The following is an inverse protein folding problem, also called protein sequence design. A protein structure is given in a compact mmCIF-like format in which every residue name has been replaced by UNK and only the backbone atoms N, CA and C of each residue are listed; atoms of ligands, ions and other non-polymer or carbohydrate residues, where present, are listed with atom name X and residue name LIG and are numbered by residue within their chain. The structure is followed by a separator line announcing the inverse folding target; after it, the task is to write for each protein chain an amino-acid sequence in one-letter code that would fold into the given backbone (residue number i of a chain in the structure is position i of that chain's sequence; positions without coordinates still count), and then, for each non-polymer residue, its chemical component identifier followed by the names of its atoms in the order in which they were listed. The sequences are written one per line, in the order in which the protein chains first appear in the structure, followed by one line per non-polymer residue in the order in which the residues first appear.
data_IF_357023103863
#
_entry.id   IF_357023103863
#
_cell.length_a   1.000
_cell.length_b   1.000
_cell.length_c   1.000
_cell.angle_alpha   90.00
_cell.angle_beta   90.00
_cell.angle_gamma   90.00
#
_symmetry.space_group_name_H-M   'P 1'
#
loop_
_entity.id
_entity.type
_entity.pdbx_description
1 polymer ?
#
# COMPACT_ATOMS: atom_id res chain seq x y z
N UNK A 1 3.86 -5.50 25.79
CA UNK A 1 3.20 -4.44 26.23
C UNK A 1 3.75 -3.16 26.18
N UNK A 2 3.34 -2.59 24.97
CA UNK A 2 4.04 -1.11 25.11
C UNK A 2 2.88 -0.21 25.68
N UNK A 3 3.09 0.41 26.68
CA UNK A 3 2.56 1.24 27.54
C UNK A 3 2.35 2.79 27.13
N UNK A 4 1.74 3.35 25.98
CA UNK A 4 2.12 4.37 25.43
C UNK A 4 1.68 6.00 26.19
N UNK A 5 1.54 5.37 27.24
CA UNK A 5 1.14 6.65 28.19
C UNK A 5 2.88 6.55 28.96
N UNK A 6 3.59 6.34 29.19
CA UNK A 6 4.80 5.43 30.07
C UNK A 6 6.06 6.36 29.34
N UNK A 7 6.05 6.86 27.86
CA UNK A 7 6.99 7.09 27.28
C UNK A 7 7.32 7.93 26.57
N UNK A 8 7.95 8.84 26.18
CA UNK A 8 8.02 10.20 24.74
C UNK A 8 8.58 9.73 23.85
N UNK A 9 9.73 9.18 23.78
CA UNK A 9 10.23 9.04 22.65
C UNK A 9 10.18 7.51 22.80
N UNK A 10 10.17 6.52 21.37
CA UNK A 10 10.47 5.13 20.63
C UNK A 10 12.10 4.80 20.31
N UNK A 11 12.80 4.09 20.76
CA UNK A 11 14.03 4.10 20.75
C UNK A 11 14.04 2.15 20.38
N UNK A 12 14.36 2.11 19.42
CA UNK A 12 14.31 0.14 18.17
C UNK A 12 15.43 0.04 18.42
N UNK A 13 16.10 -1.29 19.00
CA UNK A 13 17.34 -1.86 18.63
C UNK A 13 17.44 -2.79 17.85
N UNK A 14 17.23 -2.53 16.56
CA UNK A 14 17.52 -3.61 15.79
C UNK A 14 18.70 -4.94 15.25
N UNK A 15 19.82 -4.72 15.68
CA UNK A 15 20.91 -5.41 15.44
C UNK A 15 21.14 -6.59 15.25
N UNK A 16 19.71 -6.87 16.04
CA UNK A 16 20.00 -8.84 16.37
C UNK A 16 19.10 -9.50 15.64
N UNK A 17 18.13 -8.33 15.40
CA UNK A 17 16.88 -8.88 14.76
C UNK A 17 17.04 -9.28 13.58
N UNK A 18 15.79 -10.53 13.15
CA UNK A 18 15.36 -11.14 11.83
C UNK A 18 15.18 -10.03 11.14
N UNK A 19 14.48 -10.42 9.93
CA UNK A 19 13.60 -8.73 9.21
C UNK A 19 11.78 -9.69 9.77
N UNK A 20 11.55 -10.46 10.00
CA UNK A 20 10.18 -10.66 9.95
C UNK A 20 9.66 -10.20 11.67
N UNK A 21 10.80 -10.26 12.99
CA UNK A 21 10.84 -9.73 14.11
C UNK A 21 10.87 -8.37 13.98
N UNK A 22 11.57 -7.37 13.04
CA UNK A 22 11.33 -6.01 12.74
C UNK A 22 9.88 -6.14 12.35
N UNK A 23 9.15 -6.51 11.44
CA UNK A 23 8.39 -6.86 10.38
C UNK A 23 6.88 -6.59 11.71
N UNK A 24 6.97 -7.60 12.79
CA UNK A 24 5.95 -7.70 13.55
C UNK A 24 6.32 -6.56 14.48
N UNK A 25 7.21 -6.05 14.73
CA UNK A 25 7.74 -4.96 15.84
C UNK A 25 7.38 -3.36 15.01
N UNK A 26 6.99 -3.05 13.63
CA UNK A 26 6.69 -2.30 13.10
C UNK A 26 5.77 -1.97 13.08
N UNK A 27 4.66 -3.38 12.79
CA UNK A 27 2.90 -3.83 13.04
C UNK A 27 2.36 -2.62 14.15
N UNK A 28 3.03 -3.24 15.32
CA UNK A 28 2.96 -2.91 16.78
C UNK A 28 3.03 -1.46 16.91
N UNK A 29 3.74 -0.97 16.40
CA UNK A 29 4.05 0.36 16.45
C UNK A 29 3.54 1.38 15.25
N UNK A 30 2.53 0.89 14.33
CA UNK A 30 1.86 1.57 13.53
C UNK A 30 0.67 2.42 14.11
N UNK A 31 0.66 3.31 12.99
CA UNK A 31 -0.33 4.65 12.62
C UNK A 31 -1.29 3.88 13.49
N UNK A 32 -1.87 2.77 12.42
CA UNK A 32 -3.02 2.19 12.46
C UNK A 32 -3.56 1.64 13.92
N UNK A 33 -2.53 0.60 14.74
CA UNK A 33 -2.57 -0.13 16.00
C UNK A 33 -2.32 0.71 17.30
N UNK A 34 -1.40 2.46 16.72
CA UNK A 34 -1.28 2.93 18.02
C UNK A 34 -1.86 4.23 17.96
N UNK A 35 -2.68 4.55 19.01
CA UNK A 35 -3.14 6.12 18.52
C UNK A 35 -2.30 7.67 19.42
N UNK A 36 -1.49 6.80 20.36
CA UNK A 36 -0.89 7.87 20.72
C UNK A 36 0.58 7.69 20.53
N UNK A 37 1.23 6.71 19.97
CA UNK A 37 2.39 6.12 20.28
C UNK A 37 3.24 6.46 18.66
N UNK A 38 2.10 6.48 17.78
CA UNK A 38 2.73 6.80 16.02
C UNK A 38 3.17 7.98 15.68
N UNK A 39 2.83 9.13 16.58
CA UNK A 39 3.12 10.68 16.33
C UNK A 39 4.67 11.05 17.30
N UNK A 40 4.96 9.87 17.89
CA UNK A 40 6.02 10.12 19.25
C UNK A 40 7.53 9.85 18.37
N UNK A 41 8.67 10.59 18.44
CA UNK A 41 9.37 10.54 18.09
C UNK A 41 10.36 8.82 17.95
N UNK A 42 10.85 8.48 16.66
CA UNK A 42 11.50 6.84 16.73
C UNK A 42 12.67 6.81 16.16
N UNK A 43 13.51 6.43 17.16
CA UNK A 43 14.93 6.11 16.54
C UNK A 43 14.96 4.70 16.59
N UNK A 44 15.86 4.48 15.34
CA UNK A 44 16.72 3.23 15.24
C UNK A 44 17.90 2.68 15.43
N UNK A 45 18.69 2.12 16.06
CA UNK A 45 19.80 1.27 16.13
C UNK A 45 20.02 -0.16 15.18
N UNK A 46 21.18 -0.25 14.38
CA UNK A 46 21.50 -1.21 13.21
C UNK A 46 22.68 -1.00 13.05
N UNK A 47 23.24 -2.53 13.08
CA UNK A 47 24.49 -2.15 12.14
C UNK A 47 24.58 -2.76 10.75
N UNK A 48 23.83 -2.85 10.22
CA UNK A 48 23.35 -3.39 9.07
C UNK A 48 21.95 -2.11 8.07
N UNK A 49 22.42 -1.20 7.39
CA UNK A 49 21.57 -0.31 6.86
C UNK A 49 20.01 -0.52 5.88
N UNK A 50 20.96 -2.30 5.17
CA UNK A 50 19.51 -2.79 4.73
C UNK A 50 18.89 -3.54 5.27
N UNK A 51 18.42 -4.02 6.65
CA UNK A 51 17.79 -3.99 7.78
C UNK A 51 16.56 -2.84 8.00
N UNK A 52 16.84 -1.87 7.25
CA UNK A 52 15.99 -0.34 7.71
C UNK A 52 14.62 -0.95 7.18
N UNK A 53 14.71 -1.40 5.82
CA UNK A 53 13.26 -1.23 4.80
C UNK A 53 12.14 -0.26 5.28
N UNK A 54 11.35 -0.12 5.66
CA UNK A 54 10.36 0.46 6.24
C UNK A 54 10.82 1.69 7.21
N UNK A 55 11.65 0.87 8.35
CA UNK A 55 12.20 1.94 9.39
C UNK A 55 12.80 3.18 8.53
N UNK A 56 13.49 2.92 7.60
CA UNK A 56 13.98 4.29 7.19
C UNK A 56 13.38 5.22 6.86
N UNK A 57 12.06 5.64 6.37
CA UNK A 57 10.94 6.06 6.06
C UNK A 57 10.16 6.76 7.78
N UNK A 58 10.16 5.28 8.25
CA UNK A 58 9.43 5.68 9.88
C UNK A 58 10.22 5.96 10.83
N UNK A 59 11.83 6.05 10.65
CA UNK A 59 12.26 6.57 11.98
C UNK A 59 12.78 7.81 11.53
N UNK A 60 12.70 8.74 12.83
CA UNK A 60 13.26 10.19 12.86
C UNK A 60 15.20 10.49 12.66
N UNK A 61 15.93 8.72 12.70
CA UNK A 61 17.14 8.88 12.37
C UNK A 61 17.88 7.34 12.80
N UNK A 62 19.02 7.38 12.62
CA UNK A 62 19.56 6.20 12.60
C UNK A 62 20.50 6.82 14.34
N UNK A 63 20.63 6.10 15.27
CA UNK A 63 21.12 6.85 16.61
C UNK A 63 21.74 5.28 17.70
N UNK A 64 23.35 5.69 17.84
CA UNK A 64 24.06 4.59 18.20
C UNK A 64 24.10 4.04 19.74
N UNK A 65 22.95 5.09 20.57
CA UNK A 65 22.69 4.96 21.79
C UNK A 65 21.10 6.41 21.81
N UNK A 66 20.45 5.69 23.41
CA UNK A 66 19.11 6.52 23.15
C UNK A 66 19.56 7.80 23.98
N UNK A 67 20.78 8.22 24.53
CA UNK A 67 21.16 9.34 24.91
C UNK A 67 22.39 10.03 23.70
N UNK A 68 21.97 9.87 22.46
CA UNK A 68 22.61 10.69 21.37
C UNK A 68 22.12 11.98 21.28
N UNK A 69 22.98 13.35 21.05
CA UNK A 69 22.39 14.48 21.15
C UNK A 69 21.60 14.25 20.51
N UNK A 70 21.61 13.48 18.61
CA UNK A 70 20.42 13.62 17.41
C UNK A 70 19.31 13.33 18.02
N UNK A 71 19.20 12.22 19.14
CA UNK A 71 17.73 12.07 20.08
C UNK A 71 17.73 12.83 20.20
N UNK A 72 18.04 13.86 21.55
CA UNK A 72 17.58 15.03 22.32
C UNK A 72 17.07 16.29 21.42
N UNK A 73 17.57 16.15 19.80
CA UNK A 73 17.42 17.53 19.53
C UNK A 73 16.29 17.28 18.49
N UNK A 74 16.50 16.12 17.92
CA UNK A 74 15.32 15.94 17.08
C UNK A 74 14.30 15.74 17.82
N UNK A 75 14.07 15.18 19.19
CA UNK A 75 12.80 14.98 19.90
C UNK A 75 12.17 16.65 20.15
N UNK A 76 13.54 17.30 20.38
CA UNK A 76 12.39 18.51 21.14
C UNK A 76 11.83 19.07 19.79
N UNK A 77 12.98 19.09 18.20
CA UNK A 77 11.66 20.04 17.47
C UNK A 77 10.88 19.25 16.81
N UNK A 78 10.55 17.97 17.12
CA UNK A 78 8.91 16.80 16.78
C UNK A 78 8.21 17.35 18.11
N UNK A 79 8.57 17.37 18.83
CA UNK A 79 7.68 18.14 20.38
C UNK A 79 7.04 19.31 20.34
N UNK A 80 7.92 20.69 20.12
CA UNK A 80 7.51 21.67 19.85
C UNK A 80 6.51 22.05 18.49
N UNK A 81 6.44 21.34 17.27
CA UNK A 81 5.49 21.08 16.71
C UNK A 81 4.37 20.38 16.44
N UNK A 82 4.40 19.04 17.33
CA UNK A 82 3.23 18.36 17.70
C UNK A 82 2.39 19.42 19.12
N UNK A 83 3.05 20.04 19.55
CA UNK A 83 2.16 20.91 20.55
C UNK A 83 1.51 22.00 19.27
N UNK A 84 1.88 22.37 18.23
CA UNK A 84 1.05 22.82 17.54
C UNK A 84 -0.50 21.97 16.67
N UNK A 85 0.00 20.82 16.89
CA UNK A 85 -0.93 20.25 16.60
C UNK A 85 -2.30 19.86 17.15
N UNK A 86 -3.87 20.01 16.89
CA UNK A 86 -4.93 19.63 16.93
C UNK A 86 -4.92 18.29 16.89
N UNK A 87 -4.68 17.06 17.52
CA UNK A 87 -4.45 15.61 17.91
C UNK A 87 -6.20 14.97 17.95
N UNK A 88 -7.08 15.97 18.79
CA UNK A 88 -8.01 15.40 19.15
C UNK A 88 -8.86 14.44 17.80
N UNK A 89 -9.65 13.31 18.31
CA UNK A 89 -10.19 12.47 17.53
C UNK A 89 -11.39 13.47 17.28
N UNK A 90 -11.78 13.48 15.98
CA UNK A 90 -12.75 14.45 15.65
C UNK A 90 -14.11 13.04 15.18
N UNK A 91 -15.16 12.99 15.86
CA UNK A 91 -16.08 11.88 15.77
C UNK A 91 -17.04 12.56 14.57
N UNK A 92 -17.61 11.56 13.28
CA UNK A 92 -18.12 11.26 12.24
C UNK A 92 -17.01 11.92 11.30
N UNK A 93 -15.72 11.41 11.11
CA UNK A 93 -15.42 11.25 9.74
C UNK A 93 -14.80 10.19 9.16
N UNK A 94 -14.83 9.71 7.47
CA UNK A 94 -14.01 8.77 7.23
C UNK A 94 -12.91 8.02 7.80
N UNK A 95 -12.78 7.19 8.05
CA UNK A 95 -11.56 6.07 9.06
C UNK A 95 -10.20 6.38 7.81
N UNK A 96 -10.25 5.75 6.69
CA UNK A 96 -9.28 6.23 5.84
C UNK A 96 -8.73 7.91 6.01
N UNK A 97 -10.13 9.11 5.79
CA UNK A 97 -9.00 10.05 5.54
C UNK A 97 -8.95 10.51 6.90
N UNK A 98 -9.28 10.44 7.68
CA UNK A 98 -8.88 10.20 9.54
C UNK A 98 -7.08 9.71 9.39
N UNK A 99 -7.20 8.79 8.36
CA UNK A 99 -5.84 8.34 8.58
C UNK A 99 -5.17 8.97 7.89
N UNK A 100 -4.94 9.47 6.61
CA UNK A 100 -4.65 9.97 5.69
C UNK A 100 -4.01 11.63 6.49
N UNK A 101 -4.89 12.36 7.20
CA UNK A 101 -5.01 13.49 7.88
C UNK A 101 -4.01 13.15 8.92
N UNK A 102 -4.01 12.28 9.53
CA UNK A 102 -2.68 11.65 10.55
C UNK A 102 -1.01 12.16 10.55
N UNK A 103 -1.38 10.94 8.95
CA UNK A 103 0.20 10.94 7.67
C UNK A 103 0.45 12.28 7.55
N UNK A 104 -0.21 13.27 6.94
CA UNK A 104 -0.32 14.90 6.91
C UNK A 104 0.35 15.18 8.04
N UNK A 105 -0.57 14.97 9.15
CA UNK A 105 0.23 15.57 10.47
C UNK A 105 1.38 14.64 10.99
N UNK A 106 1.79 13.37 10.73
CA UNK A 106 3.01 13.49 11.27
C UNK A 106 4.11 13.74 9.92
N UNK A 107 4.18 14.14 9.31
CA UNK A 107 5.03 14.68 7.84
C UNK A 107 5.38 16.26 8.41
N UNK A 108 4.39 17.10 8.97
CA UNK A 108 4.21 18.16 9.00
C UNK A 108 4.88 18.19 10.48
N UNK A 109 4.62 17.47 11.76
CA UNK A 109 5.46 17.51 12.90
C UNK A 109 7.20 17.04 12.80
N UNK A 110 7.73 16.93 11.37
CA UNK A 110 9.18 16.48 11.23
C UNK A 110 9.01 17.72 10.45
N UNK A 111 9.07 18.54 9.98
CA UNK A 111 8.80 19.97 9.43
C UNK A 111 9.73 19.20 7.96
N UNK A 112 8.45 17.95 7.07
CA UNK A 112 8.52 17.79 6.10
C UNK A 112 7.21 18.30 5.27
N UNK A 113 7.42 19.00 4.67
CA UNK A 113 6.31 20.06 3.88
C UNK A 113 6.50 19.22 2.15
N UNK A 114 6.88 18.04 2.33
CA UNK A 114 6.84 17.67 0.76
C UNK A 114 6.20 15.98 0.64
N UNK A 115 5.55 15.53 -0.03
CA UNK A 115 5.51 13.90 -0.46
C UNK A 115 5.28 13.86 -1.63
N UNK A 116 5.84 12.53 -2.03
CA UNK A 116 5.70 11.65 -3.20
C UNK A 116 5.03 10.24 -3.29
N UNK A 117 5.19 9.44 -4.06
CA UNK A 117 5.15 8.32 -4.04
C UNK A 117 6.61 7.75 -4.40
N UNK A 118 7.69 6.69 -3.77
CA UNK A 118 8.37 5.66 -3.76
C UNK A 118 8.14 4.46 -3.98
N UNK A 119 8.90 3.91 -4.45
CA UNK A 119 9.06 2.26 -4.54
C UNK A 119 10.08 2.02 -2.85
N UNK A 120 9.42 1.20 -2.20
CA UNK A 120 10.13 0.67 -0.96
C UNK A 120 10.82 -1.32 -1.14
N UNK A 121 11.57 -1.07 -0.87
CA UNK A 121 12.24 -2.29 -1.23
C UNK A 121 11.45 -3.78 -0.30
N UNK A 122 10.89 -4.67 -0.98
CA UNK A 122 10.23 -5.46 0.02
C UNK A 122 8.68 -5.36 0.27
N UNK A 123 8.23 -4.03 -0.06
CA UNK A 123 6.55 -4.24 -0.34
C UNK A 123 6.63 -4.52 -2.07
N UNK A 124 4.84 -5.36 -2.21
CA UNK A 124 4.63 -6.39 -3.04
C UNK A 124 3.93 -4.95 -4.04
N UNK A 125 4.12 -3.81 -3.71
CA UNK A 125 3.13 -3.05 -4.65
C UNK A 125 4.49 -1.66 -4.90
N UNK A 126 4.81 -1.62 -6.04
CA UNK A 126 5.24 -1.03 -6.77
C UNK A 126 6.08 0.48 -6.32
N UNK A 127 5.53 1.20 -6.64
CA UNK A 127 5.43 2.99 -6.24
C UNK A 127 4.46 3.17 -5.02
N UNK A 128 4.54 2.61 -4.21
CA UNK A 128 3.63 3.07 -3.05
C UNK A 128 3.78 4.93 -2.92
N UNK A 129 2.40 5.03 -2.49
CA UNK A 129 2.81 6.72 -1.73
C UNK A 129 3.26 6.51 -0.73
N UNK A 130 4.00 7.42 -0.31
CA UNK A 130 4.62 7.38 0.77
C UNK A 130 3.79 7.13 1.94
N UNK A 131 2.69 7.65 2.39
CA UNK A 131 1.56 7.49 3.61
C UNK A 131 0.86 6.00 3.36
N UNK A 132 0.89 5.16 2.13
CA UNK A 132 0.59 3.86 2.02
C UNK A 132 1.40 2.93 2.58
N UNK A 133 3.24 3.69 2.37
CA UNK A 133 4.52 2.80 2.80
C UNK A 133 4.38 2.47 4.46
N UNK A 134 3.72 3.76 5.15
CA UNK A 134 3.31 3.38 6.14
C UNK A 134 2.64 2.62 7.08
N UNK A 135 2.05 2.05 5.72
CA UNK A 135 1.10 0.54 6.37
C UNK A 135 1.86 -0.66 5.90
N UNK A 136 1.40 -0.61 6.91
CA UNK A 136 2.21 -2.66 6.78
C UNK A 136 1.20 -3.55 5.97
N UNK A 137 -0.04 -3.23 5.56
CA UNK A 137 -0.96 -4.25 5.45
C UNK A 137 -1.51 -3.32 4.21
N UNK A 138 -1.22 -3.90 2.84
CA UNK A 138 -1.69 -3.47 1.81
C UNK A 138 -3.37 -3.23 1.83
N UNK A 139 -4.08 -4.02 2.38
CA UNK A 139 -5.18 -4.68 2.43
C UNK A 139 -5.65 -3.56 2.60
N UNK A 140 -5.59 -2.33 4.16
CA UNK A 140 -6.18 -1.41 4.59
C UNK A 140 -6.23 -0.01 4.00
N UNK A 141 -5.37 0.20 3.12
CA UNK A 141 -5.17 1.48 2.07
C UNK A 141 -5.48 1.28 0.35
N UNK A 142 -5.86 1.08 -0.41
CA UNK A 142 -5.77 0.85 -1.55
C UNK A 142 -5.30 2.24 -2.27
N UNK A 143 -4.12 2.10 -3.34
CA UNK A 143 -3.59 3.02 -4.20
C UNK A 143 -4.63 4.04 -4.65
N UNK A 144 -6.19 3.97 -4.91
CA UNK A 144 -7.33 4.82 -5.31
C UNK A 144 -7.40 5.39 -4.73
N UNK A 145 -7.63 4.80 -3.32
CA UNK A 145 -7.60 5.78 -1.93
C UNK A 145 -6.80 6.68 -1.67
N UNK A 146 -5.94 6.74 -1.56
CA UNK A 146 -4.62 7.98 -2.23
C UNK A 146 -4.67 8.83 -3.14
N UNK A 147 -5.26 8.14 -4.36
CA UNK A 147 -5.16 9.06 -5.26
C UNK A 147 -6.26 9.59 -5.29
N UNK A 148 -7.28 9.86 -5.17
CA UNK A 148 -8.61 10.16 -4.30
C UNK A 148 -8.31 11.37 -3.35
N UNK A 149 -7.63 10.86 -2.21
CA UNK A 149 -7.40 11.60 -1.66
C UNK A 149 -6.36 12.66 -1.46
N UNK A 150 -5.38 12.71 -2.39
CA UNK A 150 -4.38 13.40 -3.16
C UNK A 150 -5.53 14.30 -3.63
N UNK A 151 -5.54 14.13 -4.28
CA UNK A 151 -6.51 15.10 -5.71
C UNK A 151 -7.83 15.61 -5.15
N UNK A 152 -8.24 15.32 -3.85
CA UNK A 152 -9.11 16.29 -2.93
C UNK A 152 -8.30 17.39 -2.27
N UNK A 153 -6.90 16.90 -1.49
CA UNK A 153 -5.94 18.14 -1.47
C UNK A 153 -5.51 18.95 -2.24
N UNK A 154 -5.55 18.81 -3.27
CA UNK A 154 -5.15 19.24 -4.84
C UNK A 154 -6.44 20.48 -5.18
N UNK A 155 -7.95 20.07 -5.60
CA UNK A 155 -8.85 20.50 -5.55
C UNK A 155 -9.28 21.46 -4.52
N UNK A 156 -8.61 21.34 -3.19
CA UNK A 156 -8.82 22.28 -2.13
C UNK A 156 -7.64 23.64 -2.47
N UNK A 157 -6.88 23.41 -2.76
CA UNK A 157 -5.47 24.48 -2.86
C UNK A 157 -4.57 23.91 -1.46
N UNK A 158 -4.84 23.11 -0.86
CA UNK A 158 -4.21 21.92 0.41
C UNK A 158 -2.48 22.08 -0.06
N UNK A 159 -2.20 21.49 -1.02
CA UNK A 159 -1.82 20.81 -2.06
C UNK A 159 -1.43 21.76 -3.20
N UNK A 160 0.03 21.68 -3.41
CA UNK A 160 0.38 21.88 -5.10
C UNK A 160 1.28 20.67 -5.82
N UNK A 161 1.40 20.57 -6.89
CA UNK A 161 2.31 19.56 -7.63
C UNK A 161 3.93 20.50 -7.86
N UNK A 162 4.62 19.67 -7.57
CA UNK A 162 6.52 20.41 -7.58
C UNK A 162 6.84 19.74 -8.51
N UNK A 163 7.38 18.70 -8.29
CA UNK A 163 8.89 18.35 -9.25
C UNK A 163 7.98 17.28 -10.19
N UNK A 164 8.25 16.81 -11.06
CA UNK A 164 8.41 15.33 -11.68
C UNK A 164 9.65 14.74 -11.23
N UNK A 165 9.03 13.75 -11.18
CA UNK A 165 10.26 12.53 -10.30
C UNK A 165 10.33 11.39 -11.17
N UNK A 166 9.47 10.90 -11.86
CA UNK A 166 9.20 9.61 -12.62
C UNK A 166 8.59 9.30 -13.48
N UNK A 167 8.41 8.66 -14.79
CA UNK A 167 7.06 8.24 -15.55
C UNK A 167 7.24 7.05 -15.30
N UNK A 168 5.89 6.29 -14.65
CA UNK A 168 5.69 4.31 -14.80
C UNK A 168 4.15 4.30 -15.41
N UNK A 169 4.60 3.08 -15.54
CA UNK A 169 3.23 2.47 -16.23
C UNK A 169 2.52 1.72 -15.15
N UNK A 170 1.28 1.68 -15.62
CA UNK A 170 0.34 0.99 -13.90
C UNK A 170 -0.57 0.49 -14.60
N UNK A 171 -1.23 -0.62 -14.12
CA UNK A 171 -2.29 -1.90 -14.49
C UNK A 171 -3.83 -0.45 -14.92
N UNK A 172 -4.07 -0.99 -16.04
CA UNK A 172 -5.36 -0.17 -16.14
C UNK A 172 -6.97 -0.61 -15.10
N UNK A 173 -6.64 -1.93 -14.96
CA UNK A 173 -7.56 -2.14 -13.80
C UNK A 173 -7.78 -1.80 -12.67
N UNK A 174 -6.33 -2.18 -11.61
CA UNK A 174 -6.02 -1.63 -10.57
C UNK A 174 -5.25 -0.59 -10.06
N UNK A 175 -4.47 -0.08 -11.10
CA UNK A 175 -3.90 0.82 -11.13
C UNK A 175 -2.24 0.79 -10.36
N UNK A 176 -2.20 -0.33 -9.90
CA UNK A 176 -0.53 -1.21 -9.47
C UNK A 176 0.12 -0.71 -10.73
N UNK A 177 1.32 -0.50 -9.97
CA UNK A 177 2.12 -0.37 -10.86
C UNK A 177 3.64 -1.51 -10.79
N UNK A 178 3.31 -2.37 -9.79
CA UNK A 178 3.88 -3.94 -9.80
C UNK A 178 3.65 -4.82 -10.49
N UNK A 179 4.12 -5.15 -12.32
CA UNK A 179 4.46 -5.50 -12.91
C UNK A 179 5.69 -6.15 -13.51
N UNK A 180 4.88 -7.54 -14.30
CA UNK A 180 6.03 -8.68 -14.33
C UNK A 180 6.22 -8.76 -15.79
N UNK A 181 7.31 -8.09 -16.59
CA UNK A 181 6.96 -8.68 -17.93
C UNK A 181 8.12 -9.83 -18.36
N UNK A 182 7.36 -10.41 -19.05
CA UNK A 182 7.80 -11.78 -19.62
C UNK A 182 8.06 -11.36 -21.32
N UNK A 183 8.98 -12.46 -21.82
CA UNK A 183 9.56 -12.39 -23.34
C UNK A 183 8.23 -13.34 -23.88
N UNK A 184 7.21 -13.80 -24.73
CA UNK A 184 6.74 -14.79 -25.49
C UNK A 184 6.81 -14.85 -27.19
N UNK A 185 6.73 -16.43 -27.07
CA UNK A 185 6.56 -16.94 -28.39
C UNK A 185 5.23 -15.89 -29.21
N UNK A 186 5.85 -15.31 -30.37
CA UNK A 186 4.65 -14.66 -31.34
C UNK A 186 3.76 -14.97 -31.49
N UNK A 187 3.52 -16.61 -31.73
CA UNK A 187 2.64 -17.61 -32.21
C UNK A 187 1.41 -18.11 -30.95
N UNK A 188 2.36 -18.56 -30.08
CA UNK A 188 1.14 -19.47 -28.92
C UNK A 188 1.26 -18.48 -27.52
N UNK A 189 1.94 -17.56 -27.37
CA UNK A 189 2.27 -16.47 -26.34
C UNK A 189 2.59 -17.22 -24.86
N UNK A 190 3.49 -18.54 -25.23
CA UNK A 190 3.89 -19.12 -24.44
C UNK A 190 5.44 -18.45 -23.61
N UNK A 191 5.49 -18.25 -22.84
CA UNK A 191 7.24 -17.90 -21.91
C UNK A 191 8.59 -18.62 -22.19
N UNK A 192 7.70 -19.98 -22.55
CA UNK A 192 8.94 -21.28 -22.72
C UNK A 192 9.52 -21.80 -23.72
N UNK A 193 10.12 -20.11 -24.22
CA UNK A 193 10.95 -20.09 -25.27
C UNK A 193 12.86 -20.53 -24.85
N UNK A 194 13.24 -21.00 -26.04
CA UNK A 194 14.72 -20.95 -26.13
C UNK A 194 15.74 -20.10 -26.77
N UNK A 195 16.94 -19.57 -26.57
CA UNK A 195 17.35 -18.95 -26.72
C UNK A 195 18.92 -19.35 -27.16
N UNK A 196 18.78 -19.09 -28.64
CA UNK A 196 20.40 -19.63 -29.16
C UNK A 196 21.06 -18.22 -30.27
N UNK A 197 22.39 -18.22 -30.21
CA UNK A 197 23.15 -17.49 -31.14
C UNK A 197 22.82 -18.20 -32.51
N UNK A 198 22.51 -17.52 -33.75
CA UNK A 198 22.55 -17.76 -35.10
C UNK A 198 24.43 -18.19 -35.77
N UNK A 199 24.92 -18.97 -36.14
CA UNK A 199 25.93 -18.99 -36.86
C UNK A 199 26.09 -18.20 -38.25
N UNK A 200 26.80 -17.35 -38.44
CA UNK A 200 26.83 -17.35 -40.32
C UNK A 200 28.25 -17.79 -40.73
N UNK A 201 28.61 -18.57 -41.17
CA UNK A 201 29.50 -19.38 -42.14
C UNK A 201 30.00 -18.12 -43.37
N UNK A 202 30.94 -17.76 -43.41
CA UNK A 202 31.64 -16.90 -44.05
C UNK A 202 31.75 -17.21 -46.16
N UNK A 203 32.04 -18.71 -45.63
CA UNK A 203 32.72 -19.01 -46.92
C UNK A 203 31.98 -19.92 -47.96
N UNK A 204 30.26 -20.42 -47.16
CA UNK A 204 29.30 -20.89 -47.96
C UNK A 204 27.93 -20.48 -47.57
N UNK A 205 28.22 -18.87 -46.86
CA UNK A 205 26.84 -17.93 -46.57
C UNK A 205 25.56 -18.96 -45.71
N UNK A 206 26.53 -19.98 -45.44
CA UNK A 206 25.05 -20.55 -44.03
C UNK A 206 24.99 -20.33 -43.27
N UNK A 207 23.32 -19.73 -42.67
CA UNK A 207 23.07 -18.65 -41.60
C UNK A 207 22.17 -20.06 -40.89
N UNK A 208 23.08 -20.45 -39.62
CA UNK A 208 21.60 -21.32 -39.16
C UNK A 208 21.52 -21.88 -37.42
N UNK A 209 21.31 -21.96 -36.61
CA UNK A 209 21.49 -22.13 -35.09
C UNK A 209 22.59 -22.59 -34.70
N UNK A 210 23.59 -22.23 -33.85
CA UNK A 210 24.94 -22.40 -33.16
C UNK A 210 24.98 -24.27 -33.00
N UNK A 211 23.26 -24.42 -32.30
CA UNK A 211 23.57 -25.70 -32.04
C UNK A 211 23.46 -27.01 -33.21
N UNK A 212 23.19 -26.62 -34.60
CA UNK A 212 23.35 -27.29 -36.43
C UNK A 212 24.98 -27.36 -36.47
N UNK A 213 25.53 -26.23 -35.63
CA UNK A 213 26.96 -26.75 -35.96
C UNK A 213 28.20 -27.12 -35.17
N UNK A 214 27.16 -27.64 -33.73
CA UNK A 214 28.19 -28.33 -32.71
C UNK A 214 28.29 -29.94 -33.51
N UNK A 215 29.47 -30.47 -33.48
CA UNK A 215 30.08 -31.90 -34.05
C UNK A 215 30.94 -32.22 -33.06
N UNK A 216 31.17 -32.89 -32.50
CA UNK A 216 32.27 -33.63 -31.59
C UNK A 216 32.95 -32.83 -31.12
N UNK A 217 31.52 -31.53 -30.31
CA UNK A 217 32.79 -30.46 -29.13
C UNK A 217 33.57 -29.41 -30.34
N UNK A 218 33.30 -29.43 -31.33
CA UNK A 218 33.41 -28.76 -32.35
C UNK A 218 32.64 -27.90 -33.06
N UNK A 219 32.97 -26.89 -33.47
CA UNK A 219 31.84 -26.00 -34.58
C UNK A 219 32.09 -26.45 -36.36
N UNK A 220 31.18 -27.03 -36.84
CA UNK A 220 31.43 -27.48 -38.01
C UNK A 220 30.28 -27.22 -38.90
N UNK A 221 29.94 -26.54 -40.07
CA UNK A 221 29.03 -26.35 -40.81
C UNK A 221 28.35 -27.14 -41.39
N UNK A 222 27.16 -27.12 -41.02
CA UNK A 222 25.73 -28.61 -41.38
C UNK A 222 25.80 -28.31 -42.78
N UNK A 223 26.42 -27.02 -43.60
CA UNK A 223 26.15 -27.75 -45.03
C UNK A 223 27.28 -27.46 -45.98
N UNK A 224 28.34 -26.91 -45.46
CA UNK A 224 29.58 -27.59 -46.47
C UNK A 224 31.07 -28.44 -45.40
N UNK A 225 30.56 -29.01 -44.04
CA UNK A 225 31.12 -29.64 -43.30
C UNK A 225 32.40 -29.37 -42.93
N UNK A 226 32.71 -27.90 -43.02
CA UNK A 226 34.29 -27.07 -42.39
C UNK A 226 34.11 -27.10 -41.29
N UNK A 227 35.33 -27.43 -40.46
CA UNK A 227 35.08 -27.05 -39.58
C UNK A 227 35.47 -25.44 -39.05
N UNK A 228 34.71 -24.63 -37.91
CA UNK A 228 35.14 -23.18 -38.03
C UNK A 228 35.95 -22.54 -36.35
N UNK A 229 37.28 -22.01 -36.68
CA UNK A 229 38.23 -21.94 -35.89
C UNK A 229 38.27 -20.68 -34.91
N UNK A 230 37.69 -19.15 -35.88
CA UNK A 230 38.07 -17.82 -35.65
C UNK A 230 36.61 -16.93 -35.87
N UNK A 231 36.38 -16.45 -34.87
CA UNK A 231 35.01 -15.78 -35.25
C UNK A 231 35.16 -14.99 -35.54
N UNK A 232 34.85 -13.85 -36.50
CA UNK A 232 34.97 -12.33 -37.54
C UNK A 232 36.12 -13.21 -38.25
N UNK A 233 36.75 -14.37 -38.98
CA UNK A 233 37.41 -15.32 -39.94
C UNK A 233 36.67 -15.82 -40.91
N UNK A 234 35.97 -17.18 -39.76
CA UNK A 234 35.57 -17.97 -40.54
C UNK A 234 33.89 -17.88 -40.41
N UNK A 235 33.58 -17.29 -39.15
CA UNK A 235 32.12 -17.26 -38.93
C UNK A 235 31.54 -15.66 -37.97
N UNK A 236 30.30 -15.36 -38.52
CA UNK A 236 29.75 -14.16 -37.32
C UNK A 236 28.55 -15.00 -36.41
N UNK A 237 28.36 -14.01 -35.10
CA UNK A 237 27.27 -14.34 -34.78
C UNK A 237 26.48 -13.15 -35.10
N UNK A 238 25.15 -12.82 -35.93
CA UNK A 238 24.27 -11.80 -36.68
C UNK A 238 23.51 -11.61 -35.40
N UNK A 239 22.72 -12.28 -34.88
CA UNK A 239 22.07 -12.35 -34.19
C UNK A 239 21.18 -13.55 -32.89
N UNK A 240 20.53 -13.56 -32.31
CA UNK A 240 20.02 -14.97 -31.56
C UNK A 240 18.34 -14.90 -32.24
N UNK A 241 18.19 -16.67 -32.01
CA UNK A 241 16.42 -17.02 -32.02
C UNK A 241 16.37 -17.71 -31.33
N UNK A 242 15.04 -17.46 -31.01
CA UNK A 242 14.21 -18.00 -29.94
C UNK A 242 13.44 -19.35 -30.40
N UNK A 243 13.22 -20.70 -30.15
CA UNK A 243 12.26 -21.67 -30.67
C UNK A 243 11.63 -21.92 -29.59
N UNK A 244 10.28 -21.76 -30.09
CA UNK A 244 9.07 -22.03 -28.79
C UNK A 244 8.71 -23.31 -28.62
N UNK A 245 9.17 -23.81 -27.25
CA UNK A 245 9.85 -25.54 -26.81
C UNK A 245 8.04 -25.95 -26.82
N UNK A 246 6.86 -24.99 -26.93
CA UNK A 246 5.49 -25.37 -26.88
C UNK A 246 4.77 -25.40 -28.24
N UNK A 247 4.94 -24.62 -29.42
CA UNK A 247 4.82 -24.87 -30.67
C UNK A 247 5.47 -25.17 -31.76
N UNK A 248 6.75 -24.92 -31.18
CA UNK A 248 8.42 -25.38 -32.22
C UNK A 248 8.01 -24.10 -33.11
N UNK A 249 7.76 -23.02 -32.71
CA UNK A 249 8.37 -21.70 -33.77
C UNK A 249 8.96 -21.33 -33.46
N UNK A 250 9.84 -20.83 -34.64
CA UNK A 250 11.16 -20.24 -34.70
C UNK A 250 11.17 -18.47 -34.85
N UNK A 251 11.83 -17.36 -34.24
CA UNK A 251 11.53 -16.27 -34.17
C UNK A 251 12.69 -15.72 -34.09
N UNK A 252 12.88 -14.66 -34.37
CA UNK A 252 13.77 -14.00 -33.92
C UNK A 252 13.44 -12.35 -32.92
N UNK A 253 12.34 -12.29 -32.88
CA UNK A 253 11.60 -11.36 -32.33
C UNK A 253 10.98 -11.76 -31.17
N UNK A 254 10.68 -11.35 -29.95
CA UNK A 254 9.88 -11.48 -29.17
C UNK A 254 8.94 -10.95 -29.19
N UNK A 255 7.62 -11.52 -28.69
CA UNK A 255 6.69 -10.67 -28.14
C UNK A 255 6.79 -10.09 -26.39
N UNK A 256 6.28 -9.50 -25.78
CA UNK A 256 6.39 -9.11 -24.43
C UNK A 256 4.90 -9.00 -24.11
N UNK A 257 4.45 -10.01 -23.04
CA UNK A 257 3.10 -9.52 -21.72
C UNK A 257 3.98 -9.20 -21.24
N UNK A 258 2.63 -8.53 -20.15
CA UNK A 258 3.06 -7.97 -18.86
C UNK A 258 1.40 -8.90 -17.94
N UNK A 259 1.96 -9.30 -16.85
CA UNK A 259 1.39 -9.88 -15.64
C UNK A 259 1.06 -8.47 -14.62
N UNK A 260 0.05 -8.04 -14.10
CA UNK A 260 0.28 -7.17 -12.90
C UNK A 260 0.12 -8.13 -11.56
N UNK A 261 1.13 -8.07 -10.70
CA UNK A 261 1.16 -8.63 -9.56
C UNK A 261 0.37 -8.60 -8.84
N UNK A 262 -0.44 -7.56 -8.58
CA UNK A 262 -1.51 -7.44 -7.43
C UNK A 262 -2.82 -7.98 -7.99
N UNK A 263 -3.31 -7.81 -9.41
CA UNK A 263 -4.54 -8.10 -9.56
C UNK A 263 -4.50 -9.29 -10.78
N UNK A 264 -3.58 -10.12 -11.25
CA UNK A 264 -3.35 -11.49 -11.82
C UNK A 264 -3.70 -11.31 -13.14
N UNK A 265 -4.36 -10.05 -13.92
CA UNK A 265 -4.58 -9.60 -14.88
C UNK A 265 -3.21 -9.59 -16.18
N UNK A 266 -3.35 -9.99 -17.14
CA UNK A 266 -2.37 -9.85 -18.14
C UNK A 266 -2.45 -8.45 -19.29
N UNK A 267 -1.86 -8.03 -19.62
CA UNK A 267 -1.84 -6.89 -20.54
C UNK A 267 -0.77 -6.99 -21.67
N UNK A 268 -0.78 -6.07 -22.59
CA UNK A 268 0.53 -6.26 -23.73
C UNK A 268 1.05 -5.03 -23.17
N UNK A 269 2.32 -4.40 -23.39
CA UNK A 269 2.84 -3.06 -22.69
C UNK A 269 2.12 -1.73 -23.93
N UNK A 270 1.45 -2.12 -24.69
CA UNK A 270 0.77 -0.76 -25.38
C UNK A 270 -0.55 -0.57 -24.88
N UNK A 271 -1.01 -1.82 -23.95
CA UNK A 271 -2.35 -1.45 -22.86
C UNK A 271 -2.36 -0.72 -21.71
N UNK A 272 -1.02 -0.72 -21.48
CA UNK A 272 -0.75 -0.09 -19.87
C UNK A 272 -1.04 1.16 -19.93
N UNK A 273 -1.71 1.99 -18.51
CA UNK A 273 -1.19 3.49 -18.86
C UNK A 273 -0.38 4.05 -18.22
N UNK A 274 0.28 4.52 -18.54
CA UNK A 274 1.37 5.62 -18.37
C UNK A 274 0.89 6.68 -16.76
N UNK A 275 1.37 6.96 -16.08
CA UNK A 275 1.31 7.78 -15.08
C UNK A 275 2.90 8.31 -14.10
N UNK A 276 2.37 9.87 -14.36
CA UNK A 276 3.59 10.69 -13.86
C UNK A 276 3.52 10.27 -12.31
N UNK A 277 4.66 10.36 -12.01
CA UNK A 277 4.92 10.45 -10.07
C UNK A 277 5.42 11.86 -10.21
N UNK A 278 4.47 12.33 -9.16
CA UNK A 278 5.27 14.10 -8.72
C UNK A 278 5.47 14.45 -7.23
N UNK A 279 6.35 14.93 -7.11
CA UNK A 279 6.33 15.47 -5.73
C UNK A 279 5.12 16.92 -5.49
N UNK A 280 5.24 16.87 -4.60
CA UNK A 280 3.63 17.56 -4.03
C UNK A 280 4.06 18.26 -2.63
N UNK A 281 3.89 19.51 -2.65
CA UNK A 281 3.87 20.25 -1.34
C UNK A 281 2.69 20.51 -0.88
N UNK A 282 2.59 20.75 0.35
CA UNK A 282 1.97 21.59 1.17
C UNK A 282 1.63 23.02 0.84
N UNK A 283 0.53 23.61 0.66
CA UNK A 283 0.61 25.27 0.68
C UNK A 283 0.38 25.33 1.90
N UNK A 284 0.67 26.81 2.58
CA UNK A 284 0.43 27.57 3.70
C UNK A 284 -1.26 27.60 4.20
N UNK A 285 -1.99 27.41 3.10
CA UNK A 285 -3.70 27.05 3.62
C UNK A 285 -3.60 25.49 3.60
N UNK A 286 -3.38 24.75 3.25
CA UNK A 286 -3.08 23.22 3.15
C UNK A 286 -2.78 22.59 4.80
N UNK A 287 -1.12 23.46 5.14
CA UNK A 287 -0.60 23.53 6.50
C UNK A 287 -1.55 23.94 7.49
N UNK A 288 -2.49 24.57 7.47
CA UNK A 288 -3.31 25.58 8.57
C UNK A 288 -4.38 24.36 8.47
N UNK A 289 -5.24 24.10 7.28
CA UNK A 289 -6.72 23.08 7.51
C UNK A 289 -5.73 21.72 8.10
N UNK A 290 -4.78 21.31 7.68
CA UNK A 290 -4.31 19.95 8.04
C UNK A 290 -4.59 19.60 9.29
N UNK A 291 -3.15 20.79 9.81
CA UNK A 291 -3.08 20.90 11.81
C UNK A 291 -4.72 21.38 12.34
N UNK A 292 -5.25 21.96 12.23
CA UNK A 292 -6.88 22.49 12.97
C UNK A 292 -7.77 21.48 12.53
N UNK A 293 -7.45 20.39 11.94
CA UNK A 293 -8.30 19.11 11.34
C UNK A 293 -9.04 20.22 10.50
N UNK A 294 -9.58 21.22 9.90
CA UNK A 294 -10.70 21.82 8.80
C UNK A 294 -10.50 20.96 7.65
N UNK A 295 -9.12 20.23 7.34
CA UNK A 295 -9.06 19.20 6.23
C UNK A 295 -9.66 17.90 6.14
N UNK A 296 -9.79 17.31 7.60
CA UNK A 296 -10.34 16.67 7.78
C UNK A 296 -12.05 16.76 7.83
N UNK A 297 -12.51 17.49 8.12
CA UNK A 297 -14.09 17.83 7.73
C UNK A 297 -13.93 17.60 6.45
N UNK A 298 -13.61 18.46 5.77
CA UNK A 298 -14.14 19.28 4.20
C UNK A 298 -13.72 17.60 3.60
N UNK A 299 -12.61 17.30 3.76
CA UNK A 299 -12.45 15.60 2.83
C UNK A 299 -13.44 14.93 3.61
N UNK A 300 -13.25 14.42 4.48
CA UNK A 300 -14.05 13.16 5.36
C UNK A 300 -15.59 13.51 5.03
N UNK A 301 -16.33 14.68 4.61
CA UNK A 301 -17.55 14.69 4.14
C UNK A 301 -17.44 14.68 2.67
N UNK A 302 -16.24 14.83 1.96
CA UNK A 302 -16.98 14.80 -0.19
C UNK A 302 -16.39 12.95 -0.23
N UNK A 303 -15.34 12.54 0.90
CA UNK A 303 -15.09 11.24 0.21
C UNK A 303 -15.88 10.26 0.89
N UNK A 304 -16.75 10.15 1.88
CA UNK A 304 -17.85 10.06 2.49
C UNK A 304 -18.68 9.45 1.52
N UNK A 305 -18.91 10.72 0.36
CA UNK A 305 -20.25 10.81 -0.72
C UNK A 305 -19.80 9.96 -1.70
N UNK A 306 -18.22 9.91 -1.78
CA UNK A 306 -17.70 9.40 -3.26
C UNK A 306 -17.77 7.49 -3.31
N UNK A 307 -17.87 6.90 -2.38
CA UNK A 307 -18.68 5.18 -2.65
C UNK A 307 -19.83 5.62 -4.12
N UNK A 308 -19.07 4.81 -4.80
CA UNK A 308 -19.51 4.58 -6.16
C UNK A 308 -21.06 3.59 -5.85
N UNK A 309 -20.43 2.84 -4.74
CA UNK A 309 -21.41 2.05 -3.85
C UNK A 309 -21.26 1.08 -2.47
N UNK A 310 -22.53 0.54 -2.18
CA UNK A 310 -22.14 -0.04 -0.62
C UNK A 310 -21.13 -0.95 -0.75
N UNK A 311 -21.21 -1.86 -1.50
CA UNK A 311 -20.69 -2.65 -1.62
C UNK A 311 -19.25 -2.39 -1.28
N UNK A 312 -18.50 -1.33 -2.40
CA UNK A 312 -16.72 -0.85 -2.24
C UNK A 312 -16.95 -0.31 -0.63
N UNK A 313 -18.04 0.21 0.14
CA UNK A 313 -17.84 0.57 1.38
C UNK A 313 -17.49 -0.73 2.32
N UNK A 314 -18.69 -1.88 2.22
CA UNK A 314 -18.16 -2.46 3.05
C UNK A 314 -17.13 -3.87 2.78
N UNK A 315 -16.43 -3.53 1.45
CA UNK A 315 -15.24 -4.03 1.47
C UNK A 315 -14.08 -3.45 2.61
N UNK A 316 -14.14 -1.93 2.34
CA UNK A 316 -13.00 -0.94 3.36
C UNK A 316 -13.71 -1.42 4.80
N UNK A 317 -14.93 -1.91 5.25
CA UNK A 317 -15.32 -2.11 6.55
C UNK A 317 -14.52 -3.58 6.59
N UNK A 318 -14.16 -4.41 5.92
CA UNK A 318 -13.80 -5.49 6.52
C UNK A 318 -11.82 -5.46 6.39
N UNK A 319 -11.38 -4.88 5.94
CA UNK A 319 -9.94 -4.04 6.30
C UNK A 319 -9.72 -3.78 7.65
N UNK A 320 -10.52 -2.92 8.15
CA UNK A 320 -10.90 -2.47 9.66
C UNK A 320 -10.57 -3.52 10.42
N UNK A 321 -11.26 -4.99 10.25
CA UNK A 321 -11.72 -5.65 11.43
C UNK A 321 -10.49 -6.71 11.73
N UNK A 322 -9.28 -6.14 11.22
CA UNK A 322 -8.46 -7.19 11.46
C UNK A 322 -7.32 -7.13 12.38
N UNK A 323 -7.44 -5.81 12.82
CA UNK A 323 -6.69 -4.65 14.02
C UNK A 323 -7.62 -5.09 15.30
N UNK A 324 -6.45 -6.24 16.18
CA UNK A 324 -7.20 -6.16 17.20
C UNK A 324 -5.93 -6.29 18.63
N UNK A 325 -6.77 -6.01 19.33
CA UNK A 325 -6.52 -5.49 20.13
C UNK A 325 -5.27 -6.33 21.22
N UNK A 326 -4.51 -5.78 21.96
CA UNK A 326 -3.66 -7.30 22.68
C UNK A 326 -3.66 -6.00 24.06
N UNK A 327 -4.23 -7.22 24.65
CA UNK A 327 -4.66 -6.97 26.47
C UNK A 327 -5.56 -6.11 27.02
N UNK A 328 -7.01 -6.01 26.32
CA UNK A 328 -8.00 -5.03 26.63
C UNK A 328 -9.07 -6.00 26.44
N UNK A 329 -9.86 -6.22 27.74
CA UNK A 329 -10.69 -7.77 27.49
C UNK A 329 -11.64 -7.07 26.01
N UNK A 330 -11.91 -7.08 25.03
CA UNK A 330 -12.15 -7.06 23.72
C UNK A 330 -14.49 -7.11 23.89
N UNK A 331 -15.30 -6.41 24.11
CA UNK A 331 -16.46 -7.22 24.17
C UNK A 331 -17.34 -6.85 22.86
N UNK A 332 -17.50 -7.90 22.17
CA UNK A 332 -17.97 -7.45 20.27
C UNK A 332 -19.23 -8.40 20.27
N UNK A 333 -20.39 -7.08 19.54
CA UNK A 333 -21.12 -7.55 19.65
C UNK A 333 -21.62 -7.75 18.40
N UNK A 334 -22.56 -9.03 18.10
CA UNK A 334 -22.99 -9.15 16.39
C UNK A 334 -24.37 -8.14 16.43
N UNK A 335 -23.98 -7.60 15.15
CA UNK A 335 -25.46 -6.86 14.79
C UNK A 335 -25.85 -7.73 13.60
N UNK A 336 -27.20 -8.19 13.64
CA UNK A 336 -28.20 -8.97 12.56
C UNK A 336 -28.81 -7.57 11.74
N UNK A 337 -28.63 -7.20 11.10
CA UNK A 337 -28.92 -5.48 10.29
C UNK A 337 -29.27 -6.38 8.62
N UNK A 338 -30.86 -6.37 8.31
CA UNK A 338 -31.10 -6.47 7.18
C UNK A 338 -31.43 -5.34 6.29
N UNK A 339 -30.83 -5.02 5.76
CA UNK A 339 -31.82 -3.76 4.47
C UNK A 339 -31.94 -4.51 2.97
N UNK A 340 -33.36 -4.47 2.60
CA UNK A 340 -34.15 -4.84 1.88
C UNK A 340 -33.60 -4.74 0.29
N UNK A 341 -33.85 -5.55 -0.13
CA UNK A 341 -32.98 -5.35 -1.62
C UNK A 341 -33.65 -3.91 -2.41
N UNK A 342 -34.67 -3.48 -2.33
CA UNK A 342 -35.37 -2.17 -2.78
C UNK A 342 -35.09 -1.14 -2.58
N UNK A 343 -33.92 -1.21 -0.99
CA UNK A 343 -33.53 -0.12 -0.54
C UNK A 343 -32.63 0.65 -1.50
N UNK A 344 -32.74 1.79 -2.38
CA UNK A 344 -31.64 2.85 -2.90
C UNK A 344 -30.56 2.87 -2.40
N UNK A 345 -29.59 3.09 -3.38
CA UNK A 345 -28.28 2.82 -2.75
C UNK A 345 -27.64 4.40 -1.84
N UNK A 346 -28.55 4.97 -2.13
CA UNK A 346 -28.29 6.03 -1.61
C UNK A 346 -28.71 6.10 0.06
N UNK A 347 -29.83 5.60 -0.04
CA UNK A 347 -30.41 5.15 1.76
C UNK A 347 -29.75 3.96 2.24
N UNK A 348 -28.73 3.24 1.30
CA UNK A 348 -27.61 2.47 2.12
C UNK A 348 -26.63 2.73 2.69
N UNK A 349 -26.17 4.03 1.89
CA UNK A 349 -24.82 4.78 2.15
C UNK A 349 -25.16 5.53 3.32
N UNK A 350 -26.79 6.60 3.42
CA UNK A 350 -27.02 7.37 4.86
C UNK A 350 -27.41 6.24 5.92
N UNK A 351 -27.55 4.83 6.02
CA UNK A 351 -27.88 4.06 7.02
C UNK A 351 -26.58 3.44 7.41
N UNK A 352 -26.44 3.24 7.09
CA UNK A 352 -24.05 3.04 7.17
C UNK A 352 -23.39 4.63 7.67
N UNK A 353 -23.57 5.55 6.96
CA UNK A 353 -23.16 6.90 8.04
C UNK A 353 -23.81 7.15 9.14
N UNK A 354 -25.16 6.79 9.34
CA UNK A 354 -25.79 7.21 10.82
C UNK A 354 -25.15 5.89 11.74
N UNK A 355 -24.84 4.81 11.38
CA UNK A 355 -24.19 3.77 12.20
C UNK A 355 -23.21 4.27 12.28
N UNK A 356 -22.28 4.72 11.94
CA UNK A 356 -21.02 5.58 12.20
C UNK A 356 -20.75 6.69 13.10
N UNK A 357 -21.96 7.44 13.25
CA UNK A 357 -22.31 8.41 13.64
C UNK A 357 -23.05 8.39 15.44
N UNK A 358 -23.63 7.32 15.28
CA UNK A 358 -24.21 6.65 16.52
C UNK A 358 -23.04 5.74 17.02
N UNK A 359 -22.57 5.25 16.74
CA UNK A 359 -21.74 4.31 16.88
C UNK A 359 -20.56 4.37 17.60
N UNK A 360 -19.93 5.74 17.31
CA UNK A 360 -18.84 6.56 17.05
C UNK A 360 -17.36 6.08 18.21
N UNK A 361 -18.24 5.69 19.24
CA UNK A 361 -17.49 5.74 20.69
C UNK A 361 -17.11 3.69 20.47
N UNK A 362 -17.64 3.18 19.62
CA UNK A 362 -17.35 1.62 19.33
C UNK A 362 -16.10 1.69 17.93
N UNK A 363 -15.82 0.18 18.50
CA UNK A 363 -15.15 -0.37 16.82
C UNK A 363 -16.07 -0.96 16.22
N UNK A 364 -16.49 -0.71 14.84
CA UNK A 364 -17.30 -1.20 13.86
C UNK A 364 -16.42 -1.61 12.88
N UNK A 365 -16.72 -3.08 12.67
CA UNK A 365 -16.77 -3.95 11.71
C UNK A 365 -17.38 -4.74 10.49
N UNK A 366 -17.17 -5.16 9.78
CA UNK A 366 -18.18 -6.20 8.85
C UNK A 366 -17.23 -7.42 8.16
N UNK A 367 -17.51 -8.56 8.81
CA UNK A 367 -17.14 -9.85 8.21
C UNK A 367 -18.20 -10.47 7.82
N UNK A 368 -17.93 -11.15 6.86
CA UNK A 368 -18.79 -12.15 5.72
C UNK A 368 -19.87 -11.05 5.69
N UNK A 369 -21.50 -11.61 5.92
CA UNK A 369 -22.18 -10.81 5.69
C UNK A 369 -22.93 -10.05 7.35
N UNK A 370 -22.01 -10.06 8.28
CA UNK A 370 -22.43 -9.69 9.74
C UNK A 370 -21.89 -8.57 9.92
N UNK A 371 -22.43 -7.48 10.72
CA UNK A 371 -21.73 -6.34 11.35
C UNK A 371 -21.47 -6.86 13.12
N UNK A 372 -20.30 -6.33 12.81
CA UNK A 372 -19.88 -6.15 14.54
C UNK A 372 -19.77 -4.93 15.16
N UNK A 373 -19.57 -4.48 16.24
CA UNK A 373 -19.70 -3.79 17.11
C UNK A 373 -18.74 -4.35 18.45
N UNK A 374 -17.72 -3.30 18.62
CA UNK A 374 -17.11 -4.10 19.51
C UNK A 374 -16.00 -2.16 20.78
N UNK A 375 -16.37 -2.37 22.17
CA UNK A 375 -15.67 -1.58 22.64
C UNK A 375 -14.55 -2.35 23.66
N UNK A 376 -13.53 -1.38 23.98
CA UNK A 376 -12.12 -1.87 24.77
C UNK A 376 -12.96 -1.54 26.08
N UNK A 377 -12.18 -1.96 26.97
CA UNK A 377 -12.46 -2.14 28.41
C UNK A 377 -11.80 -3.07 29.24
N UNK A 378 -10.80 -2.01 29.98
CA UNK A 378 -10.01 -2.97 31.13
C UNK A 378 -10.93 -2.92 32.67
N UNK A 379 -11.92 -2.95 32.40
CA UNK A 379 -12.89 -3.48 33.30
C UNK A 379 -13.84 -4.53 33.27
N UNK A 380 -13.40 -6.07 33.66
CA UNK A 380 -14.51 -6.99 33.54
C UNK A 380 -15.63 -7.20 34.28
N UNK A 381 -16.06 -6.33 34.96
CA UNK A 381 -17.04 -6.41 35.63
C UNK A 381 -18.47 -6.99 35.07
N UNK A 382 -19.74 -7.51 35.77
CA UNK A 382 -20.94 -7.35 35.25
C UNK A 382 -21.73 -6.17 35.03
N UNK A 383 -21.40 -4.87 35.90
CA UNK A 383 -21.71 -4.10 35.76
C UNK A 383 -21.46 -3.43 34.48
N UNK A 384 -20.05 -3.21 34.34
CA UNK A 384 -19.61 -2.18 33.25
C UNK A 384 -20.24 -3.03 31.30
N UNK A 385 -20.25 -5.05 31.44
CA UNK A 385 -21.03 -5.36 30.32
C UNK A 385 -22.34 -4.46 30.39
N UNK A 386 -23.15 -4.55 31.35
CA UNK A 386 -24.58 -4.18 31.57
C UNK A 386 -24.99 -2.61 31.15
N UNK A 387 -23.82 -1.92 31.68
CA UNK A 387 -24.05 -0.32 30.73
C UNK A 387 -23.58 -0.81 29.43
N UNK A 388 -22.96 -1.08 29.11
CA UNK A 388 -21.97 -1.61 27.46
C UNK A 388 -23.70 -2.00 26.47
N UNK A 389 -24.03 -2.82 26.94
CA UNK A 389 -25.06 -3.28 26.62
C UNK A 389 -26.38 -2.30 26.47
N UNK A 390 -26.82 -1.29 27.28
CA UNK A 390 -27.86 -0.57 27.85
C UNK A 390 -27.71 0.44 26.68
N UNK A 391 -26.47 0.79 26.80
CA UNK A 391 -25.83 2.14 25.80
C UNK A 391 -26.28 1.54 24.24
N UNK A 392 -26.05 0.75 23.93
CA UNK A 392 -26.15 0.02 22.55
C UNK A 392 -27.67 -0.18 21.91
N UNK A 393 -28.60 -0.73 23.01
CA UNK A 393 -30.04 -1.11 22.91
C UNK A 393 -30.29 0.42 22.62
N UNK A 394 -29.91 1.27 23.79
CA UNK A 394 -30.43 2.89 23.28
C UNK A 394 -30.20 3.66 22.19
N UNK A 395 -28.49 3.49 21.26
CA UNK A 395 -28.08 3.86 20.19
C UNK A 395 -28.92 3.11 19.06
N UNK A 396 -28.87 1.74 19.12
CA UNK A 396 -29.70 1.01 17.79
C UNK A 396 -31.49 1.54 17.82
N UNK A 397 -32.16 2.01 19.17
CA UNK A 397 -33.11 2.66 19.24
C UNK A 397 -33.14 3.71 18.07
N UNK A 398 -31.96 4.79 18.94
CA UNK A 398 -32.22 5.75 17.91
C UNK A 398 -31.86 5.83 16.12
N UNK A 399 -30.84 4.66 15.99
CA UNK A 399 -30.91 4.25 14.59
C UNK A 399 -32.01 3.75 13.98
N UNK A 400 -32.87 3.00 14.41
CA UNK A 400 -34.20 2.54 13.92
C UNK A 400 -35.08 3.68 13.42
N UNK A 401 -35.19 4.76 15.01
CA UNK A 401 -35.89 5.55 14.14
C UNK A 401 -35.64 6.91 13.21
N UNK A 402 -34.46 6.15 12.87
CA UNK A 402 -33.75 7.52 11.97
C UNK A 402 -33.85 6.98 10.32
N UNK A 403 -33.70 5.42 11.02
CA UNK A 403 -33.51 4.63 9.33
C UNK A 403 -34.63 3.41 9.19
N UNK A 404 -36.00 3.70 9.55
CA UNK A 404 -36.76 2.39 9.87
C UNK A 404 -36.98 1.16 8.87
N UNK A 405 -35.91 1.67 7.20
CA UNK A 405 -35.92 0.51 6.44
C UNK A 405 -35.07 -0.52 7.28
N UNK A 406 -34.06 -0.06 7.71
CA UNK A 406 -33.38 -1.31 8.37
C UNK A 406 -33.50 -2.19 9.51
N UNK A 407 -34.08 -3.52 9.04
CA UNK A 407 -34.65 -4.55 10.40
C UNK A 407 -32.92 -4.62 11.38
N UNK A 408 -32.97 -4.13 12.45
CA UNK A 408 -32.29 -4.67 13.37
C UNK A 408 -32.02 -5.69 14.67
#
# INVERSE_FOLDING_TARGET
DIQEDKFDIVYLNISNMSNNEVGLLLEKTSPIFSTKCWMKPRFVQTSNTAQLGLLKILSDGIANTPFDDLVTQRSEDIFSQMDRLQIKQIANVSTFVAFFIRLCKYSISRGEYTYTSTIIPGLTEGHSALYAAMLFNNEVVSRKEFLEFNQKLLDLGYAEPQDFVERVHICPQCKSSHLIYAECCPKCESSNINEEPMLHHFRCANISPESTYIYDDKLRCPKCRQYLHHIGVDYDRPTDVHTCNECGHTFIHTKMKVRCANCGSLHRPASLQPMDVVRYKYTSEGIHAIVNNEALIKIGKDLWFGYSNFESYLQQLRIFSHTSAINETLYTIRLNIRIPDHVSETDRIHFMRRMHEVFYDYNFSYKGNHYFLSSKTSDESKETQQSIMRNMEQKLATLHAECPFAHL
#
